data_IF_283423769689
#
_entry.id   IF_283423769689
#
_cell.length_a   1.000
_cell.length_b   1.000
_cell.length_c   1.000
_cell.angle_alpha   90.00
_cell.angle_beta   90.00
_cell.angle_gamma   90.00
#
_symmetry.space_group_name_H-M   'P 1'
#
loop_
_entity.id
_entity.type
_entity.pdbx_description
1 polymer ?
#
# COMPACT_ATOMS: atom_id res chain seq x y z
N UNK A 1 27.45 5.73 -12.41
CA UNK A 1 27.69 3.89 -11.24
C UNK A 1 26.62 4.52 -9.95
N UNK A 2 25.87 4.03 -10.20
CA UNK A 2 24.31 4.47 -8.90
C UNK A 2 24.77 4.10 -7.31
N UNK A 3 24.79 4.90 -6.94
CA UNK A 3 24.96 4.89 -5.31
C UNK A 3 24.27 3.53 -4.55
N UNK A 4 24.33 2.93 -3.46
CA UNK A 4 24.19 2.09 -2.63
C UNK A 4 24.07 1.98 -1.40
N UNK A 5 22.71 2.69 -0.81
CA UNK A 5 22.21 2.61 0.74
C UNK A 5 23.00 1.39 1.53
N UNK A 6 23.49 1.52 2.37
CA UNK A 6 24.46 0.34 3.08
C UNK A 6 23.54 0.12 4.83
N UNK A 7 23.19 1.45 5.30
CA UNK A 7 22.97 1.51 6.62
C UNK A 7 21.79 2.45 6.30
N UNK A 8 20.48 1.98 7.59
CA UNK A 8 19.22 2.96 7.44
C UNK A 8 19.92 4.34 7.73
N UNK A 9 18.83 5.12 7.18
CA UNK A 9 19.04 7.02 6.66
C UNK A 9 17.61 7.77 7.06
N UNK A 10 17.67 8.86 7.51
CA UNK A 10 16.42 9.61 7.42
C UNK A 10 16.15 9.55 5.74
N UNK A 11 14.71 9.57 5.01
CA UNK A 11 14.23 10.15 3.96
C UNK A 11 14.47 11.21 3.28
N UNK A 12 14.24 12.42 4.34
CA UNK A 12 14.13 13.91 3.99
C UNK A 12 15.24 14.15 5.25
N UNK A 13 15.54 15.01 4.58
CA UNK A 13 16.43 16.27 5.71
C UNK A 13 15.38 17.47 6.35
N UNK A 14 16.01 18.49 6.98
CA UNK A 14 15.17 19.23 7.77
C UNK A 14 14.74 20.05 6.75
N UNK A 15 14.72 20.72 5.31
CA UNK A 15 14.36 21.29 4.34
C UNK A 15 12.85 20.21 3.87
N UNK A 16 13.25 18.67 3.96
CA UNK A 16 11.97 17.80 3.38
C UNK A 16 12.67 17.47 1.87
N UNK A 17 13.89 17.85 1.45
CA UNK A 17 14.42 17.16 0.41
C UNK A 17 14.76 15.66 0.33
N UNK A 18 15.40 15.12 -0.24
CA UNK A 18 15.76 13.51 -0.19
C UNK A 18 17.01 13.86 0.70
N UNK A 19 17.74 12.89 1.48
CA UNK A 19 18.77 13.27 2.33
C UNK A 19 20.05 12.63 1.06
N UNK A 20 19.62 11.33 0.85
CA UNK A 20 20.84 10.50 0.29
C UNK A 20 20.17 9.74 -1.43
N UNK A 21 20.38 10.20 -2.21
CA UNK A 21 19.69 9.67 -3.77
C UNK A 21 20.55 7.86 -3.59
N UNK A 22 19.92 7.01 -3.74
CA UNK A 22 20.52 5.82 -4.53
C UNK A 22 19.58 4.47 -4.67
N UNK A 23 20.25 3.47 -4.36
CA UNK A 23 18.81 2.33 -3.94
C UNK A 23 19.77 1.43 -2.99
N UNK A 24 18.89 0.42 -2.30
CA UNK A 24 19.10 -0.34 -1.27
C UNK A 24 18.35 -1.77 -1.57
N UNK A 25 19.39 -2.90 -0.95
CA UNK A 25 19.19 -3.85 -0.72
C UNK A 25 17.98 -4.46 0.84
N UNK A 26 17.78 -3.22 1.28
CA UNK A 26 16.66 -3.36 2.69
C UNK A 26 15.94 -2.20 2.33
N UNK A 27 14.97 -1.57 3.45
CA UNK A 27 14.23 -0.55 3.27
C UNK A 27 15.03 0.24 4.67
N UNK A 28 15.95 1.30 4.11
CA UNK A 28 16.95 2.12 4.88
C UNK A 28 16.85 3.19 5.14
N UNK A 29 15.65 3.36 3.82
CA UNK A 29 14.92 4.95 4.31
C UNK A 29 14.05 5.26 5.07
N UNK A 30 14.68 6.07 6.58
CA UNK A 30 13.34 6.00 7.19
C UNK A 30 12.04 7.22 6.70
N UNK A 31 10.94 6.68 6.00
CA UNK A 31 9.61 7.72 6.02
C UNK A 31 9.40 7.98 7.33
N UNK A 32 8.54 9.28 7.46
CA UNK A 32 8.00 9.84 8.13
C UNK A 32 7.70 10.88 7.42
N UNK A 33 5.94 10.55 7.62
CA UNK A 33 5.03 11.65 7.24
C UNK A 33 4.96 13.06 7.93
N UNK A 34 5.55 13.84 8.44
CA UNK A 34 5.43 14.33 9.76
C UNK A 34 6.92 15.72 8.45
N UNK A 35 8.00 14.74 8.11
CA UNK A 35 8.87 15.67 7.44
C UNK A 35 8.62 16.20 6.49
N UNK A 36 7.44 15.26 5.53
CA UNK A 36 7.29 16.20 4.02
C UNK A 36 6.73 17.69 4.17
N UNK A 37 7.18 18.56 3.25
CA UNK A 37 6.83 19.79 3.91
C UNK A 37 5.91 20.16 2.56
N UNK A 38 5.59 19.38 1.86
CA UNK A 38 4.57 19.56 0.60
C UNK A 38 3.11 19.70 1.32
N UNK A 39 2.28 20.24 0.56
CA UNK A 39 0.71 20.25 1.21
C UNK A 39 0.14 18.62 1.23
N UNK A 40 -0.54 18.79 2.33
CA UNK A 40 -1.27 17.07 2.22
C UNK A 40 -1.78 16.39 1.23
N UNK A 41 -2.49 17.47 0.04
CA UNK A 41 -3.38 16.78 -0.84
C UNK A 41 -1.92 16.35 -2.24
N UNK A 42 -0.80 16.12 -1.40
CA UNK A 42 0.36 15.70 -2.52
C UNK A 42 0.81 14.58 -1.75
N UNK A 43 0.79 14.65 -0.31
CA UNK A 43 1.46 13.13 -0.07
C UNK A 43 0.30 11.88 -0.07
N UNK A 44 1.25 11.16 -1.25
CA UNK A 44 0.70 9.62 -1.41
C UNK A 44 1.25 8.99 -0.60
N UNK A 45 0.45 7.71 0.31
CA UNK A 45 0.85 6.48 0.33
C UNK A 45 -0.36 5.43 0.25
N UNK A 46 0.36 4.24 -0.21
CA UNK A 46 -0.48 3.44 -0.89
C UNK A 46 0.64 1.81 -0.28
N UNK A 47 -0.29 1.05 0.08
CA UNK A 47 0.62 -0.30 -0.26
C UNK A 47 -0.42 -1.13 -1.29
N UNK A 48 0.30 -1.89 -2.06
CA UNK A 48 -0.36 -3.20 -2.50
C UNK A 48 0.45 -4.43 -2.77
N UNK A 49 -0.65 -5.55 -2.44
CA UNK A 49 0.12 -6.58 -2.25
C UNK A 49 -0.82 -7.51 -4.10
N UNK A 50 0.08 -8.68 -4.51
CA UNK A 50 -0.42 -9.45 -5.45
C UNK A 50 -0.02 -10.86 -4.95
N UNK A 51 -1.22 -11.79 -4.88
CA UNK A 51 -1.31 -13.55 -4.04
C UNK A 51 -1.53 -14.15 -5.43
N UNK A 52 -0.31 -14.56 -5.14
CA UNK A 52 -0.52 -15.57 -6.56
C UNK A 52 -1.25 -17.08 -6.09
N UNK A 53 -2.05 -17.94 -6.76
CA UNK A 53 -2.30 -19.06 -6.36
C UNK A 53 -0.83 -20.20 -6.60
N UNK A 54 -1.13 -21.51 -5.55
CA UNK A 54 0.28 -22.38 -5.75
C UNK A 54 0.14 -22.61 -6.99
N UNK A 55 -1.00 -22.96 -7.79
CA UNK A 55 -0.95 -23.73 -9.26
C UNK A 55 -0.70 -22.64 -10.19
N UNK A 56 -0.75 -20.80 -10.25
CA UNK A 56 -0.40 -19.90 -10.41
C UNK A 56 -1.73 -20.01 -11.36
N UNK A 57 -3.05 -20.67 -11.26
CA UNK A 57 -4.14 -20.15 -12.36
C UNK A 57 -5.21 -18.63 -11.94
N UNK A 58 -5.08 -18.37 -10.91
CA UNK A 58 -5.66 -17.18 -10.28
C UNK A 58 -4.61 -16.25 -9.57
N UNK A 59 -5.12 -14.68 -9.57
CA UNK A 59 -4.03 -14.56 -8.43
C UNK A 59 -5.39 -13.36 -8.01
N UNK A 60 -4.94 -12.67 -6.52
CA UNK A 60 -5.56 -11.62 -6.11
C UNK A 60 -5.14 -10.27 -5.93
N UNK A 61 -4.94 -9.14 -6.14
CA UNK A 61 -4.42 -7.74 -6.10
C UNK A 61 -4.90 -7.04 -4.92
N UNK A 62 -4.78 -6.55 -3.90
CA UNK A 62 -5.24 -6.01 -3.13
C UNK A 62 -4.45 -4.45 -2.76
N UNK A 63 -5.34 -2.83 -3.26
CA UNK A 63 -4.64 -1.86 -2.90
C UNK A 63 -5.37 -1.50 -2.42
N UNK A 64 -4.60 -0.51 -1.33
CA UNK A 64 -5.08 0.65 -0.28
C UNK A 64 -4.23 1.76 -0.88
N UNK A 65 -4.63 3.12 -0.92
CA UNK A 65 -4.27 4.20 -0.49
C UNK A 65 -4.62 5.27 -0.56
N UNK A 66 -3.95 6.19 0.36
CA UNK A 66 -4.10 7.63 0.48
C UNK A 66 -3.64 8.40 -0.45
N UNK A 67 -4.40 9.27 -1.52
CA UNK A 67 -3.96 10.08 -2.38
C UNK A 67 -3.96 11.28 -1.65
N UNK A 68 -4.21 11.53 -0.67
CA UNK A 68 -4.26 13.08 0.02
C UNK A 68 -5.46 13.45 -0.50
N UNK A 69 -6.30 14.37 -1.40
CA UNK A 69 -7.75 14.25 -2.10
C UNK A 69 -8.31 13.53 -2.26
N UNK A 70 -7.95 11.76 -2.46
CA UNK A 70 -9.20 10.66 -2.57
C UNK A 70 -8.31 9.68 -1.98
N UNK A 71 -9.36 8.55 -1.56
CA UNK A 71 -8.40 7.22 -1.37
C UNK A 71 -8.88 6.52 -1.94
N UNK A 72 -7.97 5.12 -2.39
CA UNK A 72 -7.94 4.06 -3.29
C UNK A 72 -8.59 2.92 -2.89
N UNK A 73 -9.29 2.35 -2.60
CA UNK A 73 -9.37 1.05 -2.11
C UNK A 73 -9.86 -0.30 -3.41
N UNK A 74 -9.11 -1.10 -3.85
CA UNK A 74 -9.45 -2.39 -4.89
C UNK A 74 -8.91 -3.55 -4.39
N UNK A 75 -9.87 -4.45 -4.67
CA UNK A 75 -9.53 -6.05 -4.93
C UNK A 75 -9.82 -6.37 -6.40
N UNK A 76 -8.93 -6.62 -6.87
CA UNK A 76 -8.86 -7.35 -8.15
C UNK A 76 -8.63 -8.82 -8.05
N UNK A 77 -9.72 -9.79 -8.67
CA UNK A 77 -9.67 -10.83 -8.93
C UNK A 77 -8.87 -11.40 -10.45
N UNK A 78 -7.91 -12.30 -10.46
CA UNK A 78 -6.90 -12.43 -11.67
C UNK A 78 -7.44 -13.83 -12.33
N UNK A 79 -8.05 -14.03 -13.36
CA UNK A 79 -7.94 -16.14 -13.51
C UNK A 79 -7.26 -15.86 -15.16
N UNK A 80 -6.21 -16.38 -14.82
CA UNK A 80 -5.21 -16.45 -15.70
C UNK A 80 -6.05 -18.15 -16.67
N UNK A 81 -6.35 -18.94 -16.43
CA UNK A 81 -7.13 -19.89 -17.86
C UNK A 81 -7.90 -18.83 -18.37
N UNK A 82 -9.24 -18.61 -17.57
CA UNK A 82 -10.01 -17.81 -18.49
C UNK A 82 -9.70 -16.18 -19.36
N UNK A 83 -8.70 -15.73 -18.41
CA UNK A 83 -8.09 -14.44 -18.64
C UNK A 83 -8.94 -13.14 -18.50
N UNK A 84 -9.74 -13.40 -17.30
CA UNK A 84 -10.49 -12.44 -16.90
C UNK A 84 -9.84 -11.57 -15.63
N UNK A 85 -10.22 -10.42 -15.56
CA UNK A 85 -10.34 -9.61 -14.44
C UNK A 85 -11.34 -9.07 -13.80
N UNK A 86 -11.63 -9.55 -12.68
CA UNK A 86 -12.96 -8.80 -11.94
C UNK A 86 -12.86 -8.04 -11.06
N UNK A 87 -12.48 -6.52 -11.07
CA UNK A 87 -12.26 -5.81 -9.70
C UNK A 87 -13.33 -4.82 -8.85
N UNK A 88 -13.02 -4.75 -8.09
CA UNK A 88 -14.05 -3.89 -7.02
C UNK A 88 -13.43 -2.67 -6.49
N UNK A 89 -13.80 -1.77 -6.76
CA UNK A 89 -13.17 -0.27 -6.09
C UNK A 89 -14.10 0.37 -4.85
N UNK A 90 -12.99 1.37 -4.06
CA UNK A 90 -14.37 2.28 -3.24
C UNK A 90 -13.02 3.51 -3.39
N UNK A 91 -13.55 4.36 -3.09
CA UNK A 91 -13.05 5.74 -3.19
C UNK A 91 -13.80 6.45 -1.73
N UNK A 92 -12.66 6.90 -0.84
CA UNK A 92 -12.70 8.03 0.24
C UNK A 92 -12.41 9.45 -0.31
N UNK A 93 -13.12 9.92 -0.02
CA UNK A 93 -13.18 11.53 0.13
C UNK A 93 -11.94 12.36 0.82
N UNK A 94 -11.11 12.68 0.88
CA UNK A 94 -10.30 13.62 1.59
C UNK A 94 -9.70 13.20 2.75
N UNK A 95 -9.15 11.95 2.27
CA UNK A 95 -8.47 11.19 3.27
C UNK A 95 -7.50 12.04 4.54
N UNK A 96 -6.23 12.52 3.74
CA UNK A 96 -5.90 13.47 4.17
C UNK A 96 -4.76 13.20 4.93
N UNK A 97 -4.19 11.43 5.18
CA UNK A 97 -3.18 11.16 6.07
C UNK A 97 -4.13 9.92 7.15
N UNK A 98 -5.51 10.26 7.22
CA UNK A 98 -6.16 9.35 8.07
C UNK A 98 -6.43 8.19 7.85
N UNK A 99 -6.13 7.50 6.78
CA UNK A 99 -6.20 5.95 6.17
C UNK A 99 -5.16 5.01 7.64
N UNK A 100 -4.07 5.68 7.61
CA UNK A 100 -3.10 5.20 8.75
C UNK A 100 -2.14 4.16 8.60
N UNK A 101 -1.68 4.96 7.46
CA UNK A 101 -0.69 4.25 6.42
C UNK A 101 0.75 4.46 8.09
N UNK A 102 1.78 3.11 7.89
CA UNK A 102 2.78 2.91 9.18
C UNK A 102 3.70 3.46 7.92
N UNK A 103 5.02 4.22 8.89
CA UNK A 103 5.76 4.54 8.79
C UNK A 103 6.98 3.77 8.22
N UNK A 104 6.52 2.52 8.33
CA UNK A 104 7.57 1.43 8.00
C UNK A 104 6.87 -0.09 8.02
N UNK A 105 7.61 -0.59 6.54
CA UNK A 105 7.00 -1.56 5.92
C UNK A 105 6.36 -3.15 7.37
N UNK A 106 7.05 -2.95 8.53
CA UNK A 106 6.97 -4.10 9.24
C UNK A 106 6.39 -4.01 10.35
N UNK A 107 5.02 -3.22 10.82
CA UNK A 107 4.27 -3.22 11.82
C UNK A 107 3.03 -2.69 11.16
N UNK A 108 2.05 -2.25 12.29
CA UNK A 108 0.95 -1.64 11.92
C UNK A 108 -0.10 -2.31 11.25
N UNK A 109 -1.50 -1.65 11.33
CA UNK A 109 -2.49 -2.04 10.80
C UNK A 109 -3.10 -0.97 10.22
N UNK A 110 -3.73 -1.25 9.37
CA UNK A 110 -4.73 -0.43 7.67
C UNK A 110 -6.04 -1.47 7.42
N UNK A 111 -7.04 -0.57 8.00
CA UNK A 111 -8.50 -1.11 7.04
C UNK A 111 -9.44 0.06 7.10
N UNK A 112 -9.76 -1.09 5.98
CA UNK A 112 -10.90 0.63 5.39
C UNK A 112 -12.32 -0.93 5.24
N UNK A 113 -13.12 -0.19 5.22
CA UNK A 113 -14.60 -0.67 5.35
C UNK A 113 -15.54 0.39 4.62
N UNK A 114 -16.34 -0.18 3.49
CA UNK A 114 -18.05 0.50 3.48
C UNK A 114 -18.97 -0.47 2.78
N UNK A 115 -19.99 -0.63 2.18
CA UNK A 115 -20.75 -1.44 1.65
C UNK A 115 -20.28 -2.36 0.30
N UNK A 116 -19.09 -1.73 -0.34
CA UNK A 116 -18.78 -2.71 -1.95
C UNK A 116 -17.99 -3.30 -1.47
N UNK A 117 -16.76 -3.09 -0.61
CA UNK A 117 -15.61 -3.80 -0.07
C UNK A 117 -15.63 -3.86 1.47
N UNK A 118 -14.23 -4.84 1.79
CA UNK A 118 -13.70 -4.55 3.52
C UNK A 118 -12.26 -5.19 3.16
N UNK A 119 -11.60 -4.56 3.39
CA UNK A 119 -10.18 -4.90 3.23
C UNK A 119 -9.18 -4.35 4.72
N UNK A 120 -8.64 -5.29 5.07
CA UNK A 120 -7.34 -5.34 6.45
C UNK A 120 -6.48 -5.45 6.26
N UNK A 121 -5.33 -5.05 6.45
CA UNK A 121 -3.33 -5.23 6.17
C UNK A 121 -2.94 -5.04 7.79
N UNK A 122 -2.60 -6.35 8.30
CA UNK A 122 -1.80 -6.00 9.60
C UNK A 122 -0.63 -6.94 9.45
N UNK A 123 0.47 -6.22 9.88
CA UNK A 123 1.56 -7.06 10.53
C UNK A 123 1.46 -7.09 12.19
N UNK A 124 2.06 -8.11 12.74
CA UNK A 124 2.07 -8.52 13.66
C UNK A 124 3.13 -9.59 14.20
N UNK A 125 4.41 -9.89 14.39
CA UNK A 125 5.48 -11.05 15.24
C UNK A 125 6.03 -11.63 13.53
N UNK A 126 6.05 -10.74 12.56
CA UNK A 126 6.84 -11.03 11.66
C UNK A 126 6.16 -11.97 10.22
N UNK A 127 4.60 -11.44 10.61
CA UNK A 127 3.78 -12.28 9.62
C UNK A 127 2.66 -11.02 9.34
N UNK A 128 2.33 -11.00 7.71
CA UNK A 128 1.95 -9.99 7.17
C UNK A 128 -0.06 -11.04 6.85
N UNK A 129 -0.83 -10.27 7.64
CA UNK A 129 -2.63 -11.09 7.22
C UNK A 129 -3.02 -9.83 6.88
N UNK A 130 -3.52 -10.31 5.25
CA UNK A 130 -4.07 -9.28 4.59
C UNK A 130 -5.69 -10.40 4.51
N UNK A 131 -6.67 -9.21 5.19
CA UNK A 131 -8.23 -9.81 4.99
C UNK A 131 -9.05 -9.14 4.33
N UNK A 132 -9.98 -9.82 3.54
CA UNK A 132 -10.67 -9.25 3.13
C UNK A 132 -11.69 -9.50 2.39
N UNK A 133 -13.21 -8.66 1.80
CA UNK A 133 -14.21 -8.72 1.71
C UNK A 133 -14.82 -8.22 0.65
N UNK A 134 -15.58 -8.63 -0.37
CA UNK A 134 -16.35 -8.01 -1.25
C UNK A 134 -16.83 -9.21 -2.05
N UNK A 135 -18.41 -9.03 -1.59
CA UNK A 135 -19.76 -9.87 -1.56
C UNK A 135 -19.73 -9.42 -3.71
N UNK A 136 -19.34 -8.57 -4.30
CA UNK A 136 -19.70 -8.85 -5.69
C UNK A 136 -18.63 -9.16 -5.99
N UNK A 137 -17.28 -9.69 -5.89
CA UNK A 137 -16.49 -9.71 -6.68
C UNK A 137 -16.79 -11.27 -6.60
N UNK A 138 -16.82 -11.52 -8.27
CA UNK A 138 -16.90 -12.90 -8.93
C UNK A 138 -15.73 -13.64 -8.87
N UNK A 139 -15.35 -14.65 -8.41
CA UNK A 139 -14.67 -15.88 -8.61
C UNK A 139 -14.82 -16.16 -10.02
N UNK A 140 -13.99 -16.41 -10.86
CA UNK A 140 -14.50 -17.08 -12.38
C UNK A 140 -14.67 -18.20 -12.78
#
# INVERSE_FOLDING_TARGET
MQNEIRSPIDLLDKEGRIREEGWARHPFWKYDRREIKASPFRIKEWDYFSVLSGDKRFAIGLTMSDLGYAGLFAICFLDFETRTCHQIDSLSVMPLGKTGFPSGSDEGRITFGDRKLFMEFKYADGVRSLSFRAPRLRNA
#
